data_IF_648824296704
#
_entry.id   IF_648824296704
#
_cell.length_a   1.000
_cell.length_b   1.000
_cell.length_c   1.000
_cell.angle_alpha   90.00
_cell.angle_beta   90.00
_cell.angle_gamma   90.00
#
_symmetry.space_group_name_H-M   'P 1'
#
loop_
_entity.id
_entity.type
_entity.pdbx_description
1 polymer ?
#
# COMPACT_ATOMS: atom_id res chain seq x y z
N UNK A 1 -3.78 -13.82 8.68
CA UNK A 1 -2.29 -12.90 9.79
C UNK A 1 -1.76 -14.06 10.32
N UNK A 2 -0.54 -13.51 10.93
CA UNK A 2 0.27 -14.51 10.91
C UNK A 2 -0.16 -15.95 11.95
N UNK A 3 0.04 -17.14 11.52
CA UNK A 3 -0.11 -18.64 11.84
C UNK A 3 0.77 -18.76 12.40
N UNK A 4 1.00 -19.69 13.63
CA UNK A 4 2.49 -20.43 14.65
C UNK A 4 3.39 -21.01 13.68
N UNK A 5 2.67 -21.64 12.68
CA UNK A 5 3.09 -22.42 11.19
C UNK A 5 4.15 -21.54 10.29
N UNK A 6 3.93 -20.40 10.25
CA UNK A 6 4.54 -19.16 9.57
C UNK A 6 6.31 -19.16 9.93
N UNK A 7 6.78 -19.85 9.34
CA UNK A 7 8.47 -19.33 9.63
C UNK A 7 8.74 -17.73 9.80
N UNK A 8 7.76 -17.00 8.79
CA UNK A 8 7.93 -15.22 8.82
C UNK A 8 6.77 -14.61 8.51
N UNK A 9 6.99 -13.70 8.09
CA UNK A 9 6.05 -12.92 7.51
C UNK A 9 6.04 -12.80 6.33
N UNK A 10 6.91 -13.40 5.74
CA UNK A 10 7.01 -13.35 4.24
C UNK A 10 5.98 -14.83 3.91
N UNK A 11 6.67 -15.50 4.35
CA UNK A 11 5.81 -16.62 4.44
C UNK A 11 3.93 -16.79 4.51
N UNK A 12 3.75 -15.81 5.32
CA UNK A 12 2.29 -15.57 5.59
C UNK A 12 2.06 -14.87 4.75
N UNK A 13 2.35 -13.82 4.32
CA UNK A 13 1.90 -13.26 2.99
C UNK A 13 1.67 -14.41 1.71
N UNK A 14 3.03 -14.73 1.61
CA UNK A 14 2.54 -16.14 0.22
C UNK A 14 1.33 -17.52 0.98
N UNK A 15 1.51 -17.45 1.77
CA UNK A 15 0.16 -18.54 2.33
C UNK A 15 -0.91 -17.56 1.68
N UNK A 16 -1.27 -16.57 2.79
CA UNK A 16 -2.62 -15.91 2.62
C UNK A 16 -2.93 -15.56 0.91
N UNK A 17 -1.38 -15.30 0.28
CA UNK A 17 -1.85 -14.94 -1.61
C UNK A 17 -2.37 -16.92 -1.74
N UNK A 18 -2.61 -17.87 -1.29
CA UNK A 18 -2.65 -18.28 -1.74
C UNK A 18 -4.17 -19.09 -1.07
N UNK A 19 -4.17 -19.01 -0.25
CA UNK A 19 -5.69 -18.85 0.49
C UNK A 19 -6.53 -18.41 -0.07
N UNK A 20 -6.49 -17.14 -0.26
CA UNK A 20 -7.26 -15.87 -0.82
C UNK A 20 -7.22 -15.97 -2.54
N UNK A 21 -6.56 -15.97 -3.06
CA UNK A 21 -6.01 -16.19 -4.87
C UNK A 21 -6.16 -17.07 -5.04
N UNK A 22 -5.42 -18.28 -4.94
CA UNK A 22 -5.19 -19.45 -5.51
C UNK A 22 -3.81 -19.35 -6.44
N UNK A 23 -2.99 -18.21 -6.53
CA UNK A 23 -1.87 -17.97 -7.04
C UNK A 23 -0.88 -18.75 -6.40
N UNK A 24 -0.25 -20.08 -7.06
CA UNK A 24 0.88 -20.85 -6.63
C UNK A 24 2.12 -19.91 -6.26
N UNK A 25 2.82 -20.22 -4.99
CA UNK A 25 4.39 -19.80 -4.54
C UNK A 25 4.93 -20.05 -5.60
N UNK A 26 5.19 -20.89 -6.32
CA UNK A 26 6.31 -21.44 -7.35
C UNK A 26 5.98 -20.31 -8.66
N UNK A 27 4.86 -19.49 -8.88
CA UNK A 27 4.91 -18.19 -9.51
C UNK A 27 5.20 -16.72 -9.08
N UNK A 28 5.43 -17.33 -7.63
CA UNK A 28 5.76 -16.08 -7.04
C UNK A 28 7.08 -15.74 -6.79
N UNK A 29 7.98 -13.97 -7.68
CA UNK A 29 9.27 -14.03 -7.34
C UNK A 29 9.00 -13.01 -6.75
N UNK A 30 9.64 -12.94 -5.23
CA UNK A 30 9.80 -11.96 -4.15
C UNK A 30 10.86 -11.01 -4.14
N UNK A 31 10.69 -9.92 -4.60
CA UNK A 31 11.72 -8.80 -4.90
C UNK A 31 12.09 -7.83 -3.87
N UNK A 32 11.44 -7.69 -2.90
CA UNK A 32 11.17 -6.74 -1.50
C UNK A 32 10.79 -7.19 -0.72
N UNK A 33 10.90 -7.42 0.47
CA UNK A 33 10.08 -6.69 1.86
C UNK A 33 9.76 -5.30 2.30
N UNK A 34 9.17 -4.41 2.74
CA UNK A 34 8.94 -3.38 3.34
C UNK A 34 9.40 -3.69 4.91
N UNK A 35 9.42 -2.13 5.67
CA UNK A 35 9.38 -2.11 6.95
C UNK A 35 8.04 -2.71 7.19
N UNK A 36 7.81 -3.19 8.64
CA UNK A 36 6.39 -3.01 9.58
C UNK A 36 5.60 -1.50 9.40
N UNK A 37 4.79 -1.70 8.92
CA UNK A 37 3.56 -0.44 9.13
C UNK A 37 2.55 -0.57 10.23
N UNK A 38 2.24 0.16 10.83
CA UNK A 38 0.80 -0.04 11.75
C UNK A 38 0.86 0.88 12.55
N UNK A 39 -0.46 0.87 12.94
CA UNK A 39 -0.94 1.97 14.39
C UNK A 39 -1.58 0.56 15.85
N UNK A 40 -1.18 1.17 16.41
CA UNK A 40 -1.29 0.10 17.48
C UNK A 40 -1.37 -1.32 17.00
N UNK A 41 -2.79 -2.39 17.31
CA UNK A 41 -3.17 -3.37 17.29
C UNK A 41 -2.47 -4.25 16.16
N UNK A 42 -2.38 -2.90 15.01
CA UNK A 42 -2.34 -4.26 13.66
C UNK A 42 -1.11 -3.32 13.12
N UNK A 43 0.01 -4.30 13.05
CA UNK A 43 1.22 -3.99 11.94
C UNK A 43 0.95 -5.03 10.82
N UNK A 44 1.62 -4.05 9.99
CA UNK A 44 1.75 -4.96 8.87
C UNK A 44 2.95 -5.25 7.91
N UNK A 45 3.53 -5.76 7.16
CA UNK A 45 5.41 -5.89 6.48
C UNK A 45 4.71 -5.90 5.23
N UNK A 46 4.99 -5.31 4.11
CA UNK A 46 4.65 -5.40 2.74
C UNK A 46 5.02 -6.19 2.33
N UNK A 47 5.03 -6.78 1.43
CA UNK A 47 5.71 -7.82 0.44
C UNK A 47 5.03 -7.35 -0.71
N UNK A 48 6.65 -7.35 -1.77
CA UNK A 48 6.42 -6.97 -3.56
C UNK A 48 6.98 -8.05 -4.25
N UNK A 49 6.08 -8.31 -4.91
CA UNK A 49 6.38 -9.76 -5.98
C UNK A 49 6.13 -9.36 -7.20
N UNK A 50 6.52 -10.20 -7.89
CA UNK A 50 6.21 -10.71 -9.27
C UNK A 50 5.23 -11.68 -9.33
N UNK A 51 4.38 -12.05 -9.83
CA UNK A 51 3.35 -13.15 -10.36
C UNK A 51 3.09 -13.37 -11.86
N UNK A 52 3.75 -13.11 -12.56
CA UNK A 52 2.95 -13.36 -14.21
C UNK A 52 2.20 -12.59 -13.92
N UNK A 53 2.01 -13.07 -15.62
CA UNK A 53 0.55 -12.32 -15.98
C UNK A 53 -0.31 -13.10 -15.45
N UNK A 54 -1.53 -12.19 -14.78
CA UNK A 54 -2.37 -12.42 -13.82
C UNK A 54 -3.93 -12.19 -15.12
N UNK A 55 -4.78 -13.04 -15.13
CA UNK A 55 -5.86 -12.77 -15.92
C UNK A 55 -7.43 -12.75 -14.58
N UNK A 56 -7.31 -11.27 -13.35
CA UNK A 56 -8.15 -11.37 -12.65
C UNK A 56 -9.08 -12.21 -12.53
N UNK A 57 -9.75 -11.91 -13.80
CA UNK A 57 -11.34 -12.88 -13.86
C UNK A 57 -11.21 -14.38 -13.80
N UNK A 58 -10.29 -14.69 -14.37
CA UNK A 58 -10.12 -16.32 -14.06
C UNK A 58 -8.92 -17.01 -12.91
N UNK A 59 -8.81 -15.54 -11.76
CA UNK A 59 -8.23 -16.63 -10.58
C UNK A 59 -9.41 -17.15 -9.80
N UNK A 60 -9.13 -18.22 -9.09
CA UNK A 60 -10.06 -19.15 -8.17
C UNK A 60 -10.08 -18.36 -6.64
N UNK A 61 -10.43 -17.06 -6.51
CA UNK A 61 -10.88 -16.67 -5.04
C UNK A 61 -11.46 -17.18 -4.13
N UNK A 62 -11.03 -17.44 -3.13
CA UNK A 62 -12.01 -17.50 -2.22
C UNK A 62 -13.18 -16.80 -1.66
N UNK A 63 -14.43 -17.29 -1.96
CA UNK A 63 -15.23 -16.28 -1.60
C UNK A 63 -15.76 -15.98 -0.51
N UNK A 64 -15.50 -16.82 0.48
CA UNK A 64 -15.56 -16.69 2.15
C UNK A 64 -14.62 -15.39 2.84
N UNK A 65 -14.31 -15.15 1.93
CA UNK A 65 -12.73 -13.47 2.05
C UNK A 65 -12.62 -13.08 1.47
N UNK A 66 -12.91 -13.59 -0.33
CA UNK A 66 -12.54 -12.27 -1.02
C UNK A 66 -13.70 -12.26 -2.14
N UNK A 67 -14.55 -11.28 -2.21
CA UNK A 67 -15.46 -10.77 -3.30
C UNK A 67 -14.72 -10.63 -4.82
N UNK A 68 -14.11 -10.04 -4.92
CA UNK A 68 -13.53 -9.31 -6.23
C UNK A 68 -11.86 -9.26 -6.25
N UNK A 69 -11.17 -9.75 -7.42
CA UNK A 69 -10.08 -9.47 -7.56
C UNK A 69 -9.87 -8.81 -8.71
N UNK A 70 -8.99 -7.20 -8.68
CA UNK A 70 -8.93 -6.34 -9.85
C UNK A 70 -7.36 -6.22 -9.87
N UNK A 71 -6.99 -5.32 -11.25
CA UNK A 71 -5.44 -4.58 -11.13
C UNK A 71 -5.93 -3.01 -11.77
N UNK A 72 -4.65 -2.06 -11.64
CA UNK A 72 -4.46 -1.12 -11.64
C UNK A 72 -2.74 -1.14 -12.18
N UNK A 73 -2.97 -0.84 -13.55
CA UNK A 73 -2.23 -0.79 -14.28
C UNK A 73 -1.17 0.55 -13.78
N UNK A 74 0.23 0.39 -13.89
CA UNK A 74 1.26 1.55 -13.39
C UNK A 74 1.73 2.77 -13.66
N UNK A 75 0.95 3.01 -14.95
CA UNK A 75 0.69 4.00 -15.95
C UNK A 75 -0.50 5.00 -15.13
N UNK A 76 -1.92 4.20 -14.64
CA UNK A 76 -2.81 4.79 -14.38
C UNK A 76 -2.75 5.10 -12.90
N UNK A 77 -1.51 4.27 -11.84
CA UNK A 77 -1.46 4.46 -10.36
C UNK A 77 -0.24 5.53 -10.65
N UNK A 78 0.21 6.02 -11.49
CA UNK A 78 1.34 7.23 -11.80
C UNK A 78 0.86 7.98 -12.23
N UNK A 79 -0.55 8.76 -12.72
CA UNK A 79 -1.29 10.01 -13.65
C UNK A 79 -1.70 10.68 -12.68
N UNK A 80 -1.11 12.03 -12.55
CA UNK A 80 -1.50 12.58 -11.36
C UNK A 80 -2.96 13.03 -11.54
N UNK A 81 -3.53 13.18 -13.04
CA UNK A 81 -4.97 12.97 -12.73
C UNK A 81 -6.31 12.32 -12.10
N UNK A 82 -5.47 10.79 -11.83
CA UNK A 82 -6.32 9.94 -11.40
C UNK A 82 -5.84 9.51 -9.66
N UNK A 83 -4.74 10.65 -9.05
CA UNK A 83 -4.38 10.74 -7.57
C UNK A 83 -5.13 12.31 -6.90
N UNK A 84 -5.82 11.71 -5.97
CA UNK A 84 -6.17 12.42 -5.25
C UNK A 84 -6.04 12.30 -3.77
N UNK A 85 -6.33 13.05 -2.53
CA UNK A 85 -5.59 13.31 -1.15
C UNK A 85 -6.78 12.87 -0.40
N UNK A 86 -6.68 12.31 0.77
CA UNK A 86 -7.42 11.93 1.65
C UNK A 86 -6.88 12.46 3.56
N UNK A 87 -7.76 13.81 3.79
CA UNK A 87 -6.82 14.33 4.80
C UNK A 87 -7.53 14.03 6.32
N UNK A 88 -6.76 12.82 6.51
CA UNK A 88 -7.05 12.61 8.44
C UNK A 88 -7.10 13.84 8.99
N UNK A 89 -8.06 13.85 10.40
CA UNK A 89 -7.55 14.42 11.28
C UNK A 89 -7.21 14.41 12.09
N UNK A 90 -7.23 13.13 13.03
CA UNK A 90 -6.97 11.88 13.83
C UNK A 90 -6.81 10.81 13.20
N UNK A 91 -5.20 10.47 13.38
CA UNK A 91 -4.19 11.83 13.89
C UNK A 91 -4.08 12.52 12.12
N UNK A 92 -3.42 13.68 12.29
CA UNK A 92 -3.01 14.40 11.34
C UNK A 92 -2.41 13.80 10.12
N UNK A 93 -2.82 13.17 9.01
CA UNK A 93 -2.25 12.54 8.18
C UNK A 93 -3.00 12.73 6.99
N UNK A 94 -2.09 12.70 5.69
CA UNK A 94 -2.64 13.17 4.36
C UNK A 94 -1.87 11.70 3.38
N UNK A 95 -3.36 10.88 3.17
CA UNK A 95 -2.66 9.64 2.62
C UNK A 95 -3.38 9.69 1.30
N UNK A 96 -2.74 9.32 -0.07
CA UNK A 96 -3.18 9.26 -1.69
C UNK A 96 -4.39 8.19 -1.65
N UNK A 97 -5.02 8.20 -2.82
CA UNK A 97 -5.69 7.81 -3.42
C UNK A 97 -5.89 7.85 -4.81
N UNK A 98 -6.13 6.63 -5.16
CA UNK A 98 -5.64 6.23 -6.78
C UNK A 98 -7.20 5.74 -6.95
N UNK A 99 -7.54 6.73 -8.17
CA UNK A 99 -8.93 6.63 -8.79
C UNK A 99 -9.06 5.81 -10.03
N UNK A 100 -8.00 5.21 -10.99
CA UNK A 100 -7.99 5.17 -11.92
C UNK A 100 -8.30 3.20 -12.23
N UNK A 101 -8.59 2.05 -11.22
CA UNK A 101 -8.60 1.18 -11.13
C UNK A 101 -10.18 1.23 -11.63
N UNK A 102 -11.07 -0.14 -11.42
CA UNK A 102 -12.58 -0.05 -11.20
C UNK A 102 -13.07 -0.38 -10.09
N UNK A 103 -11.61 0.00 -8.79
CA UNK A 103 -12.30 0.46 -7.47
C UNK A 103 -11.46 1.13 -7.20
N UNK A 104 -11.63 2.18 -6.51
CA UNK A 104 -10.59 3.49 -5.57
C UNK A 104 -9.86 3.00 -4.65
N UNK A 105 -8.37 3.09 -4.95
CA UNK A 105 -7.33 2.10 -4.04
C UNK A 105 -7.07 3.37 -2.81
N UNK A 106 -7.00 3.68 -1.54
CA UNK A 106 -6.64 4.18 -0.46
C UNK A 106 -6.56 3.98 0.77
N UNK A 107 -6.40 4.69 1.86
CA UNK A 107 -6.12 4.38 3.19
C UNK A 107 -4.89 3.85 3.61
N UNK A 108 -4.63 2.76 4.17
CA UNK A 108 -3.47 1.82 4.50
C UNK A 108 -3.05 0.75 3.22
N UNK A 109 -3.99 0.23 2.48
CA UNK A 109 -3.43 0.12 0.95
C UNK A 109 -2.97 0.88 -0.07
N UNK A 110 -3.76 2.34 -0.22
CA UNK A 110 -2.93 3.77 -0.76
C UNK A 110 -1.59 3.91 -0.10
N UNK A 111 -1.37 3.59 1.41
CA UNK A 111 -0.46 4.09 1.61
C UNK A 111 0.80 2.82 1.20
N UNK A 112 0.61 1.34 1.84
CA UNK A 112 1.31 1.14 0.80
C UNK A 112 1.59 0.77 -0.79
N UNK A 113 0.50 1.31 -1.57
CA UNK A 113 0.54 1.28 -2.89
C UNK A 113 1.59 2.44 -3.04
N UNK A 114 1.71 3.41 -2.60
CA UNK A 114 3.01 4.62 -2.36
C UNK A 114 4.20 4.46 -2.27
N UNK A 115 4.43 4.13 -0.97
CA UNK A 115 5.86 3.22 -0.59
C UNK A 115 6.19 2.33 -2.04
N UNK A 116 5.30 1.45 -2.55
CA UNK A 116 5.66 0.68 -3.86
C UNK A 116 5.98 0.99 -4.69
N UNK A 117 5.43 2.46 -4.92
CA UNK A 117 5.65 3.37 -6.56
C UNK A 117 6.84 4.18 -6.22
N UNK A 118 7.03 4.30 -5.13
CA UNK A 118 8.10 5.35 -4.66
C UNK A 118 9.76 4.14 -5.25
N UNK A 119 9.44 2.95 -4.45
CA UNK A 119 10.24 2.27 -4.88
C UNK A 119 10.63 1.58 -6.48
N UNK A 120 9.60 1.11 -7.19
CA UNK A 120 9.53 0.82 -8.36
C UNK A 120 9.85 1.62 -9.54
N UNK A 121 9.72 2.71 -9.63
CA UNK A 121 9.53 3.79 -10.74
C UNK A 121 9.80 5.31 -9.99
N UNK A 122 10.75 5.31 -9.69
CA UNK A 122 10.86 6.93 -8.40
C UNK A 122 11.38 7.38 -9.74
N UNK A 123 11.74 7.45 -11.36
CA UNK A 123 11.54 8.52 -12.23
C UNK A 123 10.18 8.84 -12.97
N UNK A 124 9.48 8.39 -12.11
CA UNK A 124 7.70 8.53 -13.10
C UNK A 124 7.31 9.12 -11.37
N UNK A 125 7.08 8.56 -10.40
CA UNK A 125 6.32 8.76 -9.36
C UNK A 125 6.78 9.90 -8.58
N UNK A 126 6.38 10.95 -8.54
CA UNK A 126 7.79 12.01 -8.10
C UNK A 126 6.73 12.92 -6.67
N UNK A 127 5.89 12.29 -6.25
CA UNK A 127 5.08 12.38 -4.88
C UNK A 127 5.94 11.78 -3.56
N UNK A 128 6.63 13.08 -3.13
CA UNK A 128 7.63 13.12 -1.83
C UNK A 128 6.05 13.86 -0.69
N UNK A 129 5.63 12.53 -0.38
CA UNK A 129 5.00 12.67 1.11
C UNK A 129 6.04 12.62 2.27
N UNK A 130 5.78 13.30 3.43
CA UNK A 130 6.18 13.27 4.42
C UNK A 130 5.97 11.76 4.75
N UNK A 131 7.05 10.83 5.10
CA UNK A 131 7.41 9.45 5.05
C UNK A 131 6.57 9.46 6.55
N UNK A 132 6.13 8.56 6.66
CA UNK A 132 5.29 7.59 7.53
C UNK A 132 6.65 7.20 8.36
N UNK A 133 7.80 8.39 8.92
CA UNK A 133 8.65 8.25 9.95
C UNK A 133 8.28 8.67 11.12
N UNK A 134 7.54 7.65 12.16
CA UNK A 134 7.71 8.30 13.68
C UNK A 134 5.86 8.01 13.71
N UNK A 135 5.50 6.96 13.85
CA UNK A 135 4.59 6.16 14.41
C UNK A 135 5.06 5.80 15.84
N UNK A 136 6.67 5.90 16.02
CA UNK A 136 7.63 5.79 16.96
C UNK A 136 8.27 7.04 17.23
N UNK A 137 7.43 7.65 18.28
CA UNK A 137 7.73 9.14 18.49
C UNK A 137 7.90 8.53 20.26
N UNK A 138 8.60 8.04 20.55
CA UNK A 138 9.15 7.91 22.37
C UNK A 138 8.86 9.47 23.00
N UNK A 139 8.15 9.58 23.65
CA UNK A 139 8.38 10.77 24.80
C UNK A 139 9.98 11.24 24.87
N UNK A 140 10.26 12.25 24.16
CA UNK A 140 11.19 13.23 24.78
C UNK A 140 11.29 14.69 23.76
N UNK A 141 10.84 15.87 24.29
CA UNK A 141 10.76 16.91 23.11
C UNK A 141 12.19 17.30 22.51
N UNK A 142 11.86 17.50 20.66
CA UNK A 142 12.14 19.40 21.37
C UNK A 142 11.76 19.65 20.10
N UNK A 143 11.74 20.93 19.73
CA UNK A 143 10.37 21.53 18.85
C UNK A 143 11.60 21.91 18.00
N UNK A 144 11.19 21.95 16.44
CA UNK A 144 11.90 22.51 14.88
C UNK A 144 11.00 22.87 14.39
N UNK A 145 10.22 23.92 14.03
CA UNK A 145 9.10 23.81 13.02
C UNK A 145 10.03 24.53 11.77
N UNK A 146 9.93 23.47 10.65
CA UNK A 146 9.80 23.74 9.27
C UNK A 146 8.35 24.01 8.70
N UNK A 147 8.55 25.00 8.15
CA UNK A 147 7.18 25.65 7.36
C UNK A 147 7.68 24.87 5.73
N UNK A 148 6.39 24.66 5.30
CA UNK A 148 6.88 24.29 4.00
C UNK A 148 5.14 24.51 3.04
N UNK A 149 5.37 25.40 2.42
CA UNK A 149 4.31 25.51 1.61
C UNK A 149 3.72 24.91 1.20
N UNK A 150 2.02 24.36 1.30
CA UNK A 150 1.46 23.63 0.60
C UNK A 150 0.32 24.27 -0.24
N UNK A 151 0.31 24.45 -1.54
CA UNK A 151 -0.56 24.81 -2.32
C UNK A 151 -1.48 23.39 -2.61
N UNK A 152 -2.06 22.98 -1.96
CA UNK A 152 -3.68 22.01 -2.23
C UNK A 152 -4.48 22.61 -2.30
N UNK A 153 -4.88 23.40 -4.32
CA UNK A 153 -6.16 23.54 -4.62
C UNK A 153 -7.33 22.42 -3.59
N UNK A 154 -8.01 22.81 -3.19
CA UNK A 154 -9.27 22.30 -2.99
C UNK A 154 -10.01 22.49 -3.78
N UNK A 155 -10.44 21.17 -4.05
CA UNK A 155 -11.58 20.71 -4.50
C UNK A 155 -12.86 20.68 -3.89
N UNK A 156 -13.85 21.41 -3.85
CA UNK A 156 -14.59 21.46 -3.01
C UNK A 156 -15.78 20.38 -3.97
N UNK A 157 -16.60 19.30 -2.78
CA UNK A 157 -17.62 18.99 -3.20
C UNK A 157 -18.40 19.92 -2.75
#
# INVERSE_FOLDING_TARGET
MRDKNDVDLQETALRETWEELKIPREKIDVWTTGNLIGKSDVNVMPVLAYIGEVVPEELKINPDEVEEAFVVSLQKLCDPKLISFTNFRRPLLTLPCYLGGKYRVWGFTGAITHMALECLVPQVYKYNFLSIQSMQKNKSGDKESVSSDYNARRSKI
#
